data_IF_147324022191
#
_entry.id   IF_147324022191
#
_cell.length_a   1.000
_cell.length_b   1.000
_cell.length_c   1.000
_cell.angle_alpha   90.00
_cell.angle_beta   90.00
_cell.angle_gamma   90.00
#
_symmetry.space_group_name_H-M   'P 1'
#
loop_
_entity.id
_entity.type
_entity.pdbx_description
1 polymer ?
#
# COMPACT_ATOMS: atom_id res chain seq x y z
N UNK A 1 9.86 26.74 7.24
CA UNK A 1 9.67 26.31 5.65
C UNK A 1 8.46 25.98 5.45
N UNK A 2 7.41 26.09 4.21
CA UNK A 2 6.30 25.89 3.91
C UNK A 2 6.20 24.55 3.94
N UNK A 3 5.39 23.82 4.36
CA UNK A 3 5.51 22.33 4.45
C UNK A 3 4.00 21.88 3.94
N UNK A 4 3.04 23.06 3.55
CA UNK A 4 2.21 23.06 2.09
C UNK A 4 2.61 22.54 0.72
N UNK A 5 3.69 23.57 0.55
CA UNK A 5 4.54 23.86 -0.37
C UNK A 5 5.44 22.58 -0.91
N UNK A 6 6.06 22.05 0.47
CA UNK A 6 6.93 21.41 0.03
C UNK A 6 5.61 20.05 -0.27
N UNK A 7 4.66 19.31 -0.19
CA UNK A 7 3.68 18.70 -0.13
C UNK A 7 3.59 18.34 -1.19
N UNK A 8 2.86 19.63 -2.09
CA UNK A 8 2.13 19.98 -3.65
C UNK A 8 3.84 19.94 -4.49
N UNK A 9 4.89 20.49 -3.94
CA UNK A 9 5.88 20.10 -4.79
C UNK A 9 6.28 18.47 -5.05
N UNK A 10 6.25 17.81 -3.80
CA UNK A 10 6.03 16.31 -3.99
C UNK A 10 5.11 15.75 -4.96
N UNK A 11 3.82 16.70 -4.55
CA UNK A 11 3.15 15.57 -5.28
C UNK A 11 3.03 15.62 -7.00
N UNK A 12 3.97 16.36 -7.07
CA UNK A 12 4.20 16.04 -9.00
C UNK A 12 5.12 14.93 -9.06
N UNK A 13 5.41 14.30 -8.40
CA UNK A 13 6.12 12.53 -8.77
C UNK A 13 4.95 11.73 -8.69
N UNK A 14 4.43 11.73 -9.93
CA UNK A 14 3.47 10.26 -9.94
C UNK A 14 3.63 8.99 -9.67
N UNK A 15 2.64 8.32 -8.68
CA UNK A 15 2.56 7.07 -8.59
C UNK A 15 1.57 6.06 -8.56
N UNK A 16 2.11 5.02 -8.58
CA UNK A 16 0.77 4.05 -8.40
C UNK A 16 0.42 4.24 -6.99
N UNK A 17 -0.87 3.56 -6.70
CA UNK A 17 -1.24 3.24 -5.59
C UNK A 17 -1.45 1.71 -4.68
N UNK A 18 -0.92 1.77 -3.71
CA UNK A 18 -1.34 0.49 -3.01
C UNK A 18 -1.92 0.15 -2.13
N UNK A 19 -2.83 -0.43 -1.49
CA UNK A 19 -3.17 -0.87 -0.25
C UNK A 19 -2.37 -1.86 0.85
N UNK A 20 -2.05 -1.68 1.83
CA UNK A 20 -1.37 -2.33 2.53
C UNK A 20 -2.26 -3.71 3.52
N UNK A 21 -2.64 -4.36 3.53
CA UNK A 21 -3.26 -5.60 4.17
C UNK A 21 -2.72 -6.00 5.24
N UNK A 22 -3.12 -6.69 6.23
CA UNK A 22 -2.24 -6.99 7.19
C UNK A 22 -3.60 -8.04 8.25
N UNK A 23 -3.35 -8.98 8.73
CA UNK A 23 -4.22 -9.60 9.93
C UNK A 23 -3.97 -9.22 11.32
N UNK A 24 -4.47 -9.22 11.77
CA UNK A 24 -4.32 -9.10 13.67
C UNK A 24 -5.47 -10.08 14.11
N UNK A 25 -5.25 -9.95 15.75
CA UNK A 25 -6.20 -10.50 16.71
C UNK A 25 -7.23 -9.79 16.61
N UNK A 26 -7.45 -8.36 16.28
CA UNK A 26 -8.73 -7.83 16.02
C UNK A 26 -9.75 -7.92 14.39
N UNK A 27 -8.74 -8.59 13.56
CA UNK A 27 -9.55 -8.65 12.39
C UNK A 27 -8.18 -8.45 11.62
N UNK A 28 -9.19 -8.08 10.33
CA UNK A 28 -8.41 -7.60 8.86
C UNK A 28 -8.17 -6.41 8.70
N UNK A 29 -6.97 -5.54 8.24
CA UNK A 29 -6.64 -4.31 8.59
C UNK A 29 -5.89 -4.13 7.10
N UNK A 30 -6.06 -2.86 6.60
CA UNK A 30 -5.50 -2.35 5.57
C UNK A 30 -5.19 -0.81 5.70
N UNK A 31 -4.52 -0.35 4.69
CA UNK A 31 -4.20 1.37 4.80
C UNK A 31 -3.58 1.51 3.09
N UNK A 32 -4.64 2.55 2.46
CA UNK A 32 -3.75 3.23 1.42
C UNK A 32 -2.54 3.95 1.46
N UNK A 33 -1.80 3.08 0.85
CA UNK A 33 -0.02 4.35 0.53
C UNK A 33 0.41 4.56 -1.27
N UNK A 34 1.18 5.35 -1.16
CA UNK A 34 1.27 6.03 -2.50
C UNK A 34 2.98 5.57 -2.06
N UNK A 35 3.52 5.23 -0.88
CA UNK A 35 5.03 5.73 -0.71
C UNK A 35 5.65 4.08 -0.37
N UNK A 36 5.27 3.34 -1.89
CA UNK A 36 5.82 1.71 -2.11
C UNK A 36 6.77 1.90 -2.72
N UNK A 37 8.06 1.01 -2.99
CA UNK A 37 9.33 1.30 -3.60
C UNK A 37 9.78 -0.19 -3.36
N UNK A 38 10.14 -0.65 -4.85
CA UNK A 38 10.80 -1.79 -4.80
C UNK A 38 12.41 -1.47 -4.27
N UNK A 39 12.63 -2.25 -3.44
CA UNK A 39 14.35 -2.00 -3.06
C UNK A 39 15.30 -3.21 -3.76
N UNK A 40 15.05 -4.58 -3.55
CA UNK A 40 16.37 -5.37 -3.64
C UNK A 40 15.33 -6.71 -4.30
N UNK A 41 16.50 -7.09 -5.32
CA UNK A 41 15.86 -8.82 -5.83
C UNK A 41 16.63 -9.55 -5.49
N UNK A 42 18.16 -9.38 -4.12
CA UNK A 42 18.64 -10.55 -3.98
C UNK A 42 18.96 -9.89 -2.38
N UNK A 43 18.79 -10.30 -1.27
CA UNK A 43 17.06 -10.83 -1.37
C UNK A 43 16.16 -9.98 -1.77
N UNK A 44 14.37 -10.69 -2.46
CA UNK A 44 13.73 -9.66 -2.16
C UNK A 44 12.84 -8.56 -1.30
N UNK A 45 13.27 -7.65 -1.48
CA UNK A 45 13.14 -6.63 -0.61
C UNK A 45 11.90 -5.80 -1.02
N UNK A 46 11.19 -4.96 -0.45
CA UNK A 46 10.45 -3.90 -1.14
C UNK A 46 10.25 -3.11 0.73
N UNK A 47 9.85 -1.70 0.49
CA UNK A 47 9.52 -0.61 0.95
C UNK A 47 8.05 -0.07 1.64
N UNK A 48 7.78 0.24 2.39
CA UNK A 48 6.09 0.79 2.52
C UNK A 48 6.73 2.10 3.54
N UNK A 49 6.65 3.12 3.67
CA UNK A 49 6.53 4.01 4.52
C UNK A 49 5.09 4.47 5.48
N UNK A 50 4.83 4.52 6.44
CA UNK A 50 4.09 4.64 7.35
C UNK A 50 4.06 6.14 8.27
N UNK A 51 2.83 6.54 8.20
CA UNK A 51 2.88 7.49 9.28
C UNK A 51 2.79 7.08 10.90
N UNK A 52 3.66 8.02 11.66
CA UNK A 52 3.06 7.33 12.60
C UNK A 52 2.04 7.63 13.87
N UNK A 53 1.00 8.66 13.05
CA UNK A 53 0.11 8.92 13.56
C UNK A 53 -0.93 7.85 13.03
N UNK A 54 -0.90 7.18 11.77
CA UNK A 54 -1.69 6.14 11.68
C UNK A 54 -2.09 5.06 11.97
N UNK A 55 -3.34 4.28 12.77
CA UNK A 55 -3.44 2.97 13.13
C UNK A 55 -2.50 2.06 12.75
N UNK A 56 -2.36 2.13 11.60
CA UNK A 56 -1.82 1.06 10.25
C UNK A 56 -0.06 1.05 11.10
N UNK A 57 0.65 1.74 11.72
CA UNK A 57 1.85 2.14 12.44
C UNK A 57 2.37 1.01 13.06
N UNK A 58 0.88 0.41 13.67
CA UNK A 58 0.79 -0.64 14.76
C UNK A 58 0.64 -2.24 14.05
N UNK A 59 0.37 -2.05 13.28
CA UNK A 59 -0.02 -3.24 12.29
C UNK A 59 1.27 -4.13 11.91
N UNK A 60 2.25 -3.49 11.61
CA UNK A 60 3.16 -3.74 10.56
C UNK A 60 4.29 -3.98 11.67
N UNK A 61 4.43 -4.05 12.78
CA UNK A 61 5.89 -3.66 13.69
C UNK A 61 6.21 -5.65 13.65
N UNK A 62 5.42 -6.45 13.61
CA UNK A 62 5.28 -7.55 13.56
C UNK A 62 4.50 -8.63 12.59
N UNK A 63 3.75 -8.58 11.57
CA UNK A 63 3.06 -9.01 11.46
C UNK A 63 3.37 -9.08 9.95
N UNK A 64 2.98 -10.31 9.28
CA UNK A 64 3.19 -10.55 7.30
C UNK A 64 2.21 -9.31 7.14
N UNK A 65 2.37 -9.50 5.94
CA UNK A 65 1.65 -8.20 5.11
C UNK A 65 1.69 -8.48 3.36
N UNK A 66 0.70 -8.11 3.05
CA UNK A 66 0.48 -8.03 1.34
C UNK A 66 0.41 -6.46 1.32
N UNK A 67 1.17 -5.99 -0.07
CA UNK A 67 0.85 -5.33 -0.59
C UNK A 67 -0.03 -5.23 -1.98
N UNK A 68 -0.92 -4.77 -2.16
CA UNK A 68 -1.98 -4.41 -3.00
C UNK A 68 -1.84 -3.60 -3.98
N UNK A 69 -1.00 -3.93 -5.06
CA UNK A 69 -1.06 -2.75 -6.34
C UNK A 69 -2.35 -2.64 -7.12
N UNK A 70 -3.13 -1.73 -6.90
CA UNK A 70 -4.65 -1.28 -7.21
C UNK A 70 -4.54 -1.04 -8.47
N UNK A 71 -5.52 -1.70 -9.35
CA UNK A 71 -5.80 -1.81 -10.77
C UNK A 71 -7.06 0.11 -10.76
N UNK A 72 -6.89 0.23 -12.06
CA UNK A 72 -7.93 1.59 -12.23
C UNK A 72 -9.45 1.60 -11.51
N UNK A 73 -9.80 0.34 -11.66
CA UNK A 73 -11.00 -0.15 -11.59
C UNK A 73 -11.18 0.52 -9.80
N UNK A 74 -10.35 0.61 -9.26
CA UNK A 74 -10.48 0.01 -7.41
C UNK A 74 -9.95 1.65 -6.90
N UNK A 75 -10.86 2.16 -7.28
CA UNK A 75 -10.81 3.84 -6.62
C UNK A 75 -11.16 4.16 -5.34
N UNK A 76 -11.93 2.91 -5.18
CA UNK A 76 -13.17 3.49 -4.30
C UNK A 76 -12.38 3.05 -3.16
N UNK A 77 -11.79 1.46 -3.60
CA UNK A 77 -10.99 0.71 -2.80
C UNK A 77 -10.14 1.87 -2.42
N UNK A 78 -9.43 1.89 -3.02
CA UNK A 78 -8.15 3.11 -2.23
C UNK A 78 -8.66 4.45 -1.32
N UNK A 79 -9.89 5.26 -1.65
CA UNK A 79 -10.67 5.97 -0.70
C UNK A 79 -10.80 5.28 0.33
N UNK A 80 -11.61 4.24 0.25
CA UNK A 80 -12.00 3.34 1.83
C UNK A 80 -11.24 3.01 2.84
N UNK A 81 -9.83 2.92 2.16
CA UNK A 81 -8.92 2.82 3.57
C UNK A 81 -7.99 3.84 3.17
N UNK A 82 -8.14 5.18 2.81
CA UNK A 82 -7.52 6.54 3.10
C UNK A 82 -8.43 7.39 4.35
N UNK A 83 -8.96 6.23 5.11
CA UNK A 83 -9.68 6.97 6.74
C UNK A 83 -11.59 7.43 6.30
N UNK A 84 -11.56 7.08 5.14
CA UNK A 84 -13.18 7.39 4.53
C UNK A 84 -13.65 6.26 4.25
N UNK A 85 -14.13 5.43 5.24
CA UNK A 85 -14.46 4.25 5.18
C UNK A 85 -16.22 4.52 4.08
N UNK A 86 -16.25 3.82 2.99
CA UNK A 86 -17.11 3.61 2.62
C UNK A 86 -18.52 2.21 3.63
N UNK A 87 -20.11 2.57 3.53
CA UNK A 87 -20.94 2.21 3.81
C UNK A 87 -20.73 0.66 3.29
N UNK A 88 -21.23 0.44 2.05
CA UNK A 88 -20.83 -0.68 1.25
C UNK A 88 -19.15 -0.93 1.72
N UNK A 89 -18.63 -1.84 1.68
CA UNK A 89 -16.93 -2.14 0.77
C UNK A 89 -17.24 -2.36 -0.56
N UNK A 90 -16.26 -1.67 -1.47
CA UNK A 90 -16.35 -1.78 -2.66
C UNK A 90 -15.18 -2.89 -3.13
N UNK A 91 -14.88 -3.67 -2.18
CA UNK A 91 -13.66 -4.74 -2.36
C UNK A 91 -14.42 -6.33 -1.75
N UNK A 92 -13.79 -7.11 -2.03
CA UNK A 92 -13.95 -8.75 -1.34
C UNK A 92 -12.59 -8.67 -0.74
N UNK A 93 -12.49 -9.22 0.52
CA UNK A 93 -11.44 -10.02 0.76
C UNK A 93 -11.42 -11.41 0.88
N UNK A 94 -10.21 -12.14 0.30
CA UNK A 94 -9.70 -13.18 -0.06
C UNK A 94 -8.41 -13.28 0.64
N UNK A 95 -9.02 -14.66 1.34
CA UNK A 95 -8.20 -15.69 2.02
C UNK A 95 -6.46 -15.83 1.81
N UNK A 96 -5.67 -15.93 2.59
CA UNK A 96 -4.19 -16.47 2.17
C UNK A 96 -3.55 -16.93 3.40
N UNK A 97 -2.92 -17.63 3.27
CA UNK A 97 -1.79 -18.35 4.04
C UNK A 97 -0.99 -16.79 4.77
N UNK A 98 -0.71 -16.21 4.18
CA UNK A 98 0.37 -14.94 4.64
C UNK A 98 -0.49 -13.83 5.54
N UNK A 99 -1.93 -12.91 4.66
CA UNK A 99 -2.59 -12.87 5.40
C UNK A 99 -4.03 -12.51 4.45
N UNK A 100 -4.92 -12.03 4.93
CA UNK A 100 -6.05 -11.13 3.49
C UNK A 100 -5.86 -10.00 2.47
N UNK A 101 -5.88 -10.13 1.56
CA UNK A 101 -5.73 -9.53 0.66
C UNK A 101 -6.83 -9.21 0.20
N UNK A 102 -6.92 -8.19 -1.31
CA UNK A 102 -8.28 -7.77 -1.44
C UNK A 102 -7.82 -8.43 -3.02
N UNK A 103 -9.39 -9.07 -3.37
CA UNK A 103 -9.73 -9.41 -4.61
C UNK A 103 -9.49 -8.84 -5.30
N UNK A 104 -9.23 -9.70 -6.71
CA UNK A 104 -8.85 -8.38 -8.33
C UNK A 104 -7.90 -7.27 -8.56
N UNK A 105 -7.23 -7.37 -7.30
CA UNK A 105 -6.05 -6.37 -7.09
C UNK A 105 -5.15 -6.66 -8.39
N UNK A 106 -4.50 -5.66 -9.11
CA UNK A 106 -3.42 -5.60 -10.18
C UNK A 106 -2.09 -6.83 -9.94
N UNK A 107 -2.10 -6.63 -8.78
CA UNK A 107 -0.58 -7.20 -8.79
C UNK A 107 -0.63 -7.91 -6.75
N UNK A 108 0.06 -8.88 -6.19
CA UNK A 108 0.07 -8.97 -4.86
C UNK A 108 1.69 -9.11 -4.65
N UNK A 109 2.12 -8.76 -3.14
CA UNK A 109 3.55 -8.91 -3.19
C UNK A 109 2.94 -9.20 -1.35
N UNK A 110 3.21 -10.63 -1.14
CA UNK A 110 3.16 -10.91 0.26
C UNK A 110 4.38 -11.19 0.84
N UNK A 111 4.68 -10.50 1.78
CA UNK A 111 5.77 -10.33 2.46
C UNK A 111 6.00 -11.33 3.83
N UNK A 112 7.17 -10.76 4.87
CA UNK A 112 7.21 -11.05 5.98
C UNK A 112 8.03 -9.74 6.59
N UNK A 113 7.79 -9.89 7.68
CA UNK A 113 8.87 -8.03 8.20
C UNK A 113 10.50 -8.73 7.89
N UNK A 114 11.37 -7.60 7.83
CA UNK A 114 12.31 -7.91 7.60
C UNK A 114 12.96 -6.66 8.44
N UNK A 115 13.09 -5.79 8.34
CA UNK A 115 13.84 -4.65 9.09
C UNK A 115 12.42 -3.26 9.15
N UNK A 116 12.79 -2.49 10.16
CA UNK A 116 12.51 -1.13 10.17
C UNK A 116 13.55 0.21 10.46
N UNK A 117 12.84 1.18 10.26
CA UNK A 117 13.74 2.63 10.31
C UNK A 117 12.81 3.47 10.54
N UNK A 118 13.95 4.24 11.17
CA UNK A 118 13.16 5.70 11.26
C UNK A 118 13.09 6.76 10.43
N UNK A 119 12.21 7.43 9.81
CA UNK A 119 11.90 8.19 9.00
C UNK A 119 11.23 9.46 9.65
N UNK A 120 11.59 10.14 10.77
CA UNK A 120 11.18 11.32 11.07
C UNK A 120 9.84 11.05 11.62
N UNK A 121 8.82 12.19 10.88
CA UNK A 121 7.35 11.56 11.59
C UNK A 121 6.55 10.53 10.57
N UNK A 122 7.82 9.30 10.25
CA UNK A 122 6.99 8.02 9.46
C UNK A 122 8.00 7.12 9.64
N UNK A 123 7.97 5.60 9.52
CA UNK A 123 8.45 4.87 9.45
C UNK A 123 8.82 3.70 8.33
N UNK A 124 9.94 3.63 7.85
CA UNK A 124 9.94 2.39 6.69
C UNK A 124 10.41 1.46 7.03
N UNK A 125 9.42 0.54 6.83
CA UNK A 125 8.84 -0.46 7.01
C UNK A 125 9.76 -1.82 5.68
N UNK A 126 10.47 -2.32 5.77
CA UNK A 126 11.27 -3.11 5.27
C UNK A 126 10.70 -4.86 5.06
N UNK A 127 9.75 -5.31 3.73
CA UNK A 127 9.29 -6.50 3.77
C UNK A 127 10.25 -7.29 2.95
N UNK A 128 10.13 -8.37 2.95
CA UNK A 128 10.85 -9.93 2.66
C UNK A 128 9.62 -10.23 1.76
N UNK A 129 9.69 -10.55 0.58
CA UNK A 129 8.95 -10.94 -0.72
C UNK A 129 9.09 -12.78 0.08
N UNK A 130 8.17 -13.42 -0.25
CA UNK A 130 7.75 -14.75 0.03
C UNK A 130 7.10 -15.00 -1.13
N UNK A 131 6.00 -14.36 -1.73
CA UNK A 131 5.35 -15.04 -2.95
C UNK A 131 4.79 -13.61 -3.47
N UNK A 132 4.58 -13.50 -5.09
CA UNK A 132 3.80 -12.31 -5.68
C UNK A 132 3.08 -13.09 -6.42
N UNK A 133 2.00 -12.31 -6.88
CA UNK A 133 1.05 -12.79 -8.30
C UNK A 133 0.81 -11.36 -9.11
N UNK A 134 0.70 -11.24 -10.46
CA UNK A 134 0.31 -10.09 -10.76
C UNK A 134 -0.28 -10.32 -12.47
N UNK A 135 -1.47 -9.52 -13.03
CA UNK A 135 -2.07 -9.88 -13.65
C UNK A 135 -2.06 -8.49 -15.16
N UNK A 136 -2.70 -8.63 -15.75
CA UNK A 136 -2.49 -7.93 -16.78
C UNK A 136 -3.87 -6.48 -16.74
N UNK A 137 -3.90 -5.22 -16.44
CA UNK A 137 -4.55 -4.10 -16.89
C UNK A 137 -3.95 -2.75 -16.48
N UNK A 138 -4.81 -1.79 -16.76
CA UNK A 138 -3.99 -0.35 -15.88
C UNK A 138 -4.21 -0.26 -14.46
N UNK A 139 -2.84 0.56 -14.51
CA UNK A 139 -2.77 0.87 -13.03
C UNK A 139 -3.42 2.40 -12.22
N UNK A 140 -3.93 2.00 -11.19
CA UNK A 140 -4.43 2.84 -10.46
C UNK A 140 -2.99 3.54 -10.33
N UNK A 141 -3.07 5.41 -10.60
CA UNK A 141 -2.28 6.15 -10.80
C UNK A 141 -2.40 8.08 -9.45
N UNK A 142 -1.77 8.12 -8.76
CA UNK A 142 -2.19 9.55 -8.18
C UNK A 142 -0.79 10.63 -8.30
N UNK A 143 -1.59 11.20 -9.04
CA UNK A 143 -0.86 12.36 -9.22
C UNK A 143 -1.19 13.91 -9.30
N UNK A 144 -0.60 14.74 -7.89
CA UNK A 144 -0.74 16.40 -7.76
C UNK A 144 -2.78 16.40 -6.88
N UNK A 145 -2.51 15.42 -5.99
CA UNK A 145 -3.66 15.01 -5.41
C UNK A 145 -4.92 14.34 -5.79
N UNK A 146 -4.46 13.55 -7.18
CA UNK A 146 -5.51 13.50 -7.92
C UNK A 146 -5.36 11.96 -8.49
N UNK A 147 -6.36 11.19 -8.50
CA UNK A 147 -6.36 9.62 -8.91
C UNK A 147 -6.86 9.78 -10.49
N UNK A 148 -5.60 8.91 -11.54
CA UNK A 148 -5.60 8.70 -12.56
C UNK A 148 -5.64 7.42 -13.26
N UNK A 149 -5.37 7.06 -14.13
CA UNK A 149 -5.24 5.80 -14.48
C UNK A 149 -3.62 5.71 -15.40
N UNK A 150 -3.39 4.46 -14.98
CA UNK A 150 -1.99 4.49 -16.04
C UNK A 150 -1.76 3.52 -16.24
N UNK A 151 -1.35 3.79 -17.65
CA UNK A 151 -0.95 2.64 -18.93
C UNK A 151 0.07 2.73 -19.53
N UNK A 152 0.86 1.35 -20.39
CA UNK A 152 1.74 1.90 -20.97
C UNK A 152 1.31 2.28 -22.44
N UNK A 153 2.33 3.58 -22.82
CA UNK A 153 2.25 4.20 -24.27
C UNK A 153 1.95 3.80 -25.27
#
# INVERSE_FOLDING_TARGET
MDVRELRNCMGHFATGVTVITCDEEGGKHGFTANSFTSVSLDPPLVLVSVDRKTKAFNFLQDNNFTVNILRESQRDTAIHFSGRPLDVPPFEWEKRENCHRLRDSLAFIECEPWAEYDGGDHVLYIGKVKHFEYSNGSALGYYRGKFSTITPM
#
